data_IF_317403057357
#
_entry.id   IF_317403057357
#
_cell.length_a   1.000
_cell.length_b   1.000
_cell.length_c   1.000
_cell.angle_alpha   90.00
_cell.angle_beta   90.00
_cell.angle_gamma   90.00
#
_symmetry.space_group_name_H-M   'P 1'
#
loop_
_entity.id
_entity.type
_entity.pdbx_description
1 polymer ?
#
# COMPACT_ATOMS: atom_id res chain seq x y z
N UNK A 1 -36.32 6.28 8.32
CA UNK A 1 -35.57 7.59 8.67
C UNK A 1 -34.24 8.37 7.74
N UNK A 2 -34.63 9.37 7.50
CA UNK A 2 -33.95 10.36 6.70
C UNK A 2 -33.13 11.08 7.48
N UNK A 3 -31.89 10.74 7.29
CA UNK A 3 -30.90 12.01 8.12
C UNK A 3 -30.70 13.34 7.46
N UNK A 4 -30.40 14.04 8.81
CA UNK A 4 -30.85 15.49 8.67
C UNK A 4 -29.60 15.78 7.44
N UNK A 5 -30.09 16.88 7.05
CA UNK A 5 -29.38 17.76 5.50
C UNK A 5 -27.66 17.95 6.50
N UNK A 6 -27.47 18.15 7.44
CA UNK A 6 -26.20 18.89 8.14
C UNK A 6 -25.56 17.26 8.81
N UNK A 7 -26.51 16.20 8.18
CA UNK A 7 -25.57 15.38 8.36
C UNK A 7 -24.85 14.78 7.62
N UNK A 8 -26.05 14.66 6.60
CA UNK A 8 -25.33 14.50 4.87
C UNK A 8 -24.36 15.27 4.51
N UNK A 9 -24.38 16.40 4.30
CA UNK A 9 -23.42 17.52 3.83
C UNK A 9 -21.91 17.24 5.00
N UNK A 10 -21.76 16.99 6.04
CA UNK A 10 -20.78 16.58 6.98
C UNK A 10 -20.31 15.11 6.21
N UNK A 11 -20.87 14.09 6.09
CA UNK A 11 -20.64 13.34 5.26
C UNK A 11 -19.66 13.16 4.17
N UNK A 12 -20.51 14.13 3.22
CA UNK A 12 -19.53 14.05 2.03
C UNK A 12 -18.28 15.20 2.03
N UNK A 13 -18.32 16.25 2.84
CA UNK A 13 -17.22 17.01 3.17
C UNK A 13 -16.24 16.13 3.84
N UNK A 14 -15.99 14.94 4.55
CA UNK A 14 -15.76 14.24 5.51
C UNK A 14 -15.36 12.98 4.17
N UNK A 15 -15.95 13.04 3.38
CA UNK A 15 -15.37 11.92 2.12
C UNK A 15 -14.81 12.54 0.74
N UNK A 16 -14.58 13.85 0.68
CA UNK A 16 -14.26 14.95 0.15
C UNK A 16 -12.79 15.00 0.64
N UNK A 17 -12.57 15.23 1.76
CA UNK A 17 -11.24 15.61 2.23
C UNK A 17 -10.43 13.95 2.29
N UNK A 18 -11.18 12.81 2.34
CA UNK A 18 -10.24 11.68 2.24
C UNK A 18 -10.46 11.41 0.94
N UNK A 19 -10.70 11.70 -0.09
CA UNK A 19 -10.89 11.56 -1.55
C UNK A 19 -9.37 12.58 -1.98
N UNK A 20 -9.26 13.36 -1.81
CA UNK A 20 -7.95 14.61 -1.77
C UNK A 20 -6.94 14.06 -1.21
N UNK A 21 -6.75 13.05 0.05
CA UNK A 21 -5.39 12.81 0.46
C UNK A 21 -4.98 11.52 -0.13
N UNK A 22 -5.85 10.87 -1.17
CA UNK A 22 -5.66 10.09 -2.08
C UNK A 22 -4.30 10.05 -3.09
N UNK A 23 -3.06 9.68 -2.89
CA UNK A 23 -2.41 9.94 -3.98
C UNK A 23 -2.59 9.46 -5.47
N UNK A 24 -2.49 10.33 -6.88
CA UNK A 24 -2.98 10.36 -7.60
C UNK A 24 -2.14 8.90 -8.60
N UNK A 25 -1.06 8.42 -7.70
CA UNK A 25 -0.60 7.29 -8.32
C UNK A 25 -1.28 6.09 -7.97
N UNK A 26 -2.29 6.08 -6.95
CA UNK A 26 -3.19 4.97 -6.16
C UNK A 26 -4.34 4.72 -7.11
N UNK A 27 -4.63 3.10 -6.79
CA UNK A 27 -5.74 3.06 -7.26
C UNK A 27 -7.16 3.24 -6.27
N UNK A 28 -7.89 3.83 -6.65
CA UNK A 28 -9.24 4.46 -5.86
C UNK A 28 -10.14 3.46 -6.03
N UNK A 29 -11.28 3.01 -5.17
CA UNK A 29 -12.42 2.13 -5.18
C UNK A 29 -12.78 2.54 -4.14
N UNK A 30 -14.14 3.10 -4.19
CA UNK A 30 -15.11 3.51 -2.85
C UNK A 30 -16.26 2.40 -3.24
N UNK A 31 -16.69 1.96 -2.55
CA UNK A 31 -17.71 1.08 -2.35
C UNK A 31 -18.70 1.16 -1.01
N UNK A 32 -19.95 1.13 -1.14
CA UNK A 32 -21.29 1.31 -0.10
C UNK A 32 -22.51 1.26 -0.74
N UNK A 33 -23.38 1.35 0.49
CA UNK A 33 -24.89 1.81 0.30
C UNK A 33 -24.58 3.37 0.38
N UNK A 34 -24.50 4.24 0.22
CA UNK A 34 -24.63 5.88 -0.46
C UNK A 34 -25.95 6.01 -0.21
N UNK A 35 -27.24 5.23 0.24
CA UNK A 35 -28.90 5.69 -0.30
C UNK A 35 -28.84 6.43 -1.48
N UNK A 36 -28.58 6.19 -2.49
CA UNK A 36 -28.55 7.42 -3.27
C UNK A 36 -29.39 7.04 -4.44
N UNK A 37 -29.77 7.87 -5.07
CA UNK A 37 -30.73 7.11 -6.70
C UNK A 37 -30.17 8.06 -7.86
N UNK A 38 -29.34 7.70 -8.71
CA UNK A 38 -28.42 8.66 -9.81
C UNK A 38 -29.81 8.60 -11.06
N UNK A 39 -30.58 8.20 -10.92
CA UNK A 39 -31.06 8.47 -12.17
C UNK A 39 -30.70 7.65 -13.88
N UNK A 40 -31.38 8.56 -14.43
CA UNK A 40 -30.48 7.72 -15.47
C UNK A 40 -30.00 8.56 -16.63
N UNK A 41 -29.88 10.17 -16.49
CA UNK A 41 -29.23 11.40 -17.13
C UNK A 41 -28.13 11.60 -17.36
N UNK A 42 -27.51 10.67 -18.09
CA UNK A 42 -26.07 10.30 -18.39
C UNK A 42 -25.55 11.27 -19.07
N UNK A 43 -26.11 12.00 -19.66
CA UNK A 43 -25.82 13.33 -20.12
C UNK A 43 -25.55 14.41 -19.67
N UNK A 44 -26.22 14.80 -18.38
CA UNK A 44 -25.73 15.72 -17.55
C UNK A 44 -24.58 15.75 -16.94
N UNK A 45 -24.47 14.19 -16.65
CA UNK A 45 -23.64 13.66 -15.77
C UNK A 45 -22.37 12.84 -16.88
N UNK A 46 -21.94 13.39 -17.65
CA UNK A 46 -21.07 12.49 -18.41
C UNK A 46 -19.70 12.31 -17.61
N UNK A 47 -19.24 11.14 -17.84
CA UNK A 47 -17.99 10.45 -17.08
C UNK A 47 -18.24 10.03 -15.47
N UNK A 48 -19.15 10.71 -15.01
CA UNK A 48 -19.55 10.20 -13.79
C UNK A 48 -20.36 8.73 -13.95
N UNK A 49 -21.68 9.26 -14.40
CA UNK A 49 -22.71 8.33 -14.31
C UNK A 49 -22.65 8.13 -16.31
N UNK A 50 -23.23 7.07 -16.47
CA UNK A 50 -23.50 5.95 -17.38
C UNK A 50 -24.54 5.48 -18.01
N UNK A 51 -24.80 5.53 -19.40
CA UNK A 51 -26.35 5.44 -19.96
C UNK A 51 -27.04 3.98 -19.45
N UNK A 52 -26.49 3.46 -18.39
CA UNK A 52 -27.47 2.59 -18.00
C UNK A 52 -27.56 2.67 -16.49
N UNK A 53 -27.65 3.77 -16.62
CA UNK A 53 -28.05 4.12 -14.93
C UNK A 53 -29.77 3.73 -14.82
N UNK A 54 -30.57 3.62 -13.31
CA UNK A 54 -31.64 2.61 -13.41
C UNK A 54 -32.69 3.80 -12.32
N UNK A 55 -33.60 3.78 -12.75
CA UNK A 55 -35.45 4.64 -12.40
C UNK A 55 -34.87 5.78 -11.94
N UNK A 56 -35.54 6.25 -10.74
CA UNK A 56 -35.81 7.94 -9.83
C UNK A 56 -34.61 8.23 -9.42
N UNK A 57 -34.40 10.19 -9.44
CA UNK A 57 -33.32 10.26 -8.85
C UNK A 57 -33.36 11.23 -7.50
N UNK A 58 -33.26 11.17 -6.74
CA UNK A 58 -32.85 11.76 -4.94
C UNK A 58 -32.02 12.51 -4.70
N UNK A 59 -32.20 13.51 -3.67
CA UNK A 59 -31.26 14.74 -3.00
C UNK A 59 -29.85 13.85 -3.07
N UNK A 60 -29.21 12.67 -2.43
CA UNK A 60 -28.84 12.03 -2.50
C UNK A 60 -27.97 11.82 -3.21
N UNK A 61 -28.63 11.47 -4.51
CA UNK A 61 -27.81 11.10 -6.07
C UNK A 61 -27.36 12.30 -6.45
N UNK A 62 -28.09 13.55 -6.00
CA UNK A 62 -27.35 14.97 -6.28
C UNK A 62 -25.94 14.83 -6.13
N UNK A 63 -26.05 15.04 -4.75
CA UNK A 63 -24.60 15.14 -3.87
C UNK A 63 -23.67 13.86 -4.60
N UNK A 64 -24.33 12.39 -4.12
CA UNK A 64 -23.40 11.71 -5.10
C UNK A 64 -22.81 11.85 -6.02
N UNK A 65 -23.43 12.13 -7.10
CA UNK A 65 -23.18 12.56 -8.55
C UNK A 65 -22.33 13.76 -8.51
N UNK A 66 -22.33 15.21 -7.70
CA UNK A 66 -21.68 15.84 -7.89
C UNK A 66 -20.35 15.66 -7.33
N UNK A 67 -20.14 14.73 -6.21
CA UNK A 67 -18.93 14.29 -5.63
C UNK A 67 -18.25 13.31 -6.86
N UNK A 68 -19.05 12.97 -7.24
CA UNK A 68 -18.28 11.80 -8.67
C UNK A 68 -17.76 12.45 -9.67
N UNK A 69 -18.31 13.34 -10.18
CA UNK A 69 -17.82 14.03 -11.10
C UNK A 69 -16.68 15.19 -10.54
N UNK A 70 -16.52 15.52 -9.54
CA UNK A 70 -15.53 16.68 -8.89
C UNK A 70 -14.08 15.94 -9.06
N UNK A 71 -14.33 14.17 -8.25
CA UNK A 71 -13.21 13.66 -8.02
C UNK A 71 -13.28 12.43 -9.19
N UNK A 72 -13.69 12.29 -10.12
CA UNK A 72 -13.69 12.11 -11.19
C UNK A 72 -13.94 10.66 -11.32
N UNK A 73 -14.55 10.59 -10.32
CA UNK A 73 -14.98 8.67 -9.69
C UNK A 73 -16.01 8.73 -10.73
N UNK A 74 -16.12 6.85 -11.36
CA UNK A 74 -17.01 6.37 -12.41
C UNK A 74 -17.89 5.54 -11.37
N UNK A 75 -19.23 5.58 -11.14
CA UNK A 75 -20.21 4.56 -11.51
C UNK A 75 -20.12 3.31 -12.29
N UNK A 76 -19.61 2.50 -11.77
CA UNK A 76 -19.25 1.17 -12.34
C UNK A 76 -20.56 0.30 -13.05
N UNK A 77 -21.23 0.27 -11.88
CA UNK A 77 -22.50 -0.57 -12.22
C UNK A 77 -23.59 -0.36 -13.34
N UNK A 78 -23.45 1.57 -13.77
CA UNK A 78 -23.90 2.54 -14.53
C UNK A 78 -23.41 2.04 -15.96
N UNK A 79 -22.37 1.36 -16.13
CA UNK A 79 -21.30 1.10 -17.44
C UNK A 79 -21.97 0.26 -18.05
N UNK A 80 -22.21 -1.21 -17.28
CA UNK A 80 -22.90 -1.77 -17.83
C UNK A 80 -24.34 -2.26 -18.42
N UNK A 81 -24.65 -3.00 -19.75
CA UNK A 81 -26.01 -2.89 -19.95
C UNK A 81 -26.63 -4.16 -19.23
N UNK A 82 -26.55 -4.39 -18.20
CA UNK A 82 -27.17 -5.52 -17.04
C UNK A 82 -28.50 -5.54 -17.16
N UNK A 83 -29.25 -6.88 -16.74
CA UNK A 83 -30.87 -6.66 -16.37
C UNK A 83 -31.03 -6.03 -15.38
N UNK A 84 -31.93 -5.10 -14.61
CA UNK A 84 -32.43 -4.67 -13.82
C UNK A 84 -32.55 -5.45 -12.52
N UNK A 85 -32.37 -7.10 -13.20
CA UNK A 85 -32.05 -7.88 -11.72
C UNK A 85 -30.33 -8.25 -10.90
N UNK A 86 -29.90 -7.87 -11.88
CA UNK A 86 -28.37 -7.76 -11.61
C UNK A 86 -28.00 -6.51 -11.25
N UNK A 87 -28.64 -5.20 -11.59
CA UNK A 87 -28.23 -4.27 -11.20
C UNK A 87 -29.04 -3.55 -9.46
N UNK A 88 -29.94 -3.52 -9.58
CA UNK A 88 -31.03 -3.29 -8.03
C UNK A 88 -30.19 -3.91 -7.08
N UNK A 89 -30.01 -3.44 -5.92
CA UNK A 89 -29.30 -3.90 -4.38
C UNK A 89 -30.51 -4.27 -3.38
N UNK A 90 -31.69 -3.42 -3.63
CA UNK A 90 -32.74 -3.16 -2.23
C UNK A 90 -34.13 -3.03 -2.74
N UNK A 91 -35.01 -3.69 -1.84
CA UNK A 91 -36.44 -4.03 -2.83
C UNK A 91 -37.16 -2.93 -1.69
N UNK A 92 -37.69 -2.18 -2.08
CA UNK A 92 -38.56 -1.23 -1.05
C UNK A 92 -39.94 -2.19 -0.62
N UNK A 93 -40.34 -2.06 0.20
CA UNK A 93 -41.14 -3.56 1.78
C UNK A 93 -42.51 -3.01 0.86
N UNK A 94 -42.74 -1.74 1.10
CA UNK A 94 -44.23 -1.17 0.88
C UNK A 94 -44.28 -1.75 -0.95
N UNK A 95 -43.81 -1.04 -1.95
CA UNK A 95 -44.12 -1.07 -3.20
C UNK A 95 -43.66 -1.96 -4.11
N UNK A 96 -42.94 -2.70 -3.07
CA UNK A 96 -41.84 -4.63 -4.05
C UNK A 96 -41.46 -3.37 -5.58
N UNK A 97 -40.64 -2.80 -5.17
CA UNK A 97 -39.98 -1.86 -5.97
C UNK A 97 -37.93 -2.06 -5.80
N UNK A 98 -37.40 -2.52 -6.65
CA UNK A 98 -36.09 -2.88 -6.30
C UNK A 98 -35.37 -1.70 -6.97
N UNK A 99 -34.75 -1.17 -5.96
CA UNK A 99 -33.75 0.31 -6.23
C UNK A 99 -32.11 0.05 -6.52
N UNK A 100 -31.20 0.85 -6.90
CA UNK A 100 -29.73 0.55 -6.94
C UNK A 100 -29.42 1.56 -6.11
N UNK A 101 -28.93 1.34 -4.85
CA UNK A 101 -28.70 2.13 -3.63
C UNK A 101 -27.21 1.76 -3.29
N UNK A 102 -26.66 0.38 -3.53
CA UNK A 102 -25.09 0.27 -3.41
C UNK A 102 -23.83 0.27 -4.83
N UNK A 103 -23.56 1.43 -4.60
CA UNK A 103 -22.60 1.23 -5.71
C UNK A 103 -21.06 0.99 -5.46
N UNK A 104 -20.50 0.39 -6.49
CA UNK A 104 -18.92 0.29 -6.76
C UNK A 104 -18.86 1.43 -7.17
N UNK A 105 -17.66 2.46 -7.05
CA UNK A 105 -16.79 3.54 -7.79
C UNK A 105 -15.61 3.69 -7.72
N UNK A 106 -14.75 3.69 -9.31
CA UNK A 106 -13.69 4.05 -9.56
C UNK A 106 -13.08 5.29 -10.28
N UNK A 107 -12.08 5.60 -10.08
CA UNK A 107 -11.09 6.46 -10.80
C UNK A 107 -11.46 6.07 -12.78
N UNK A 108 -11.68 7.06 -12.68
CA UNK A 108 -12.63 7.72 -14.47
C UNK A 108 -11.19 7.03 -15.17
N UNK A 109 -10.09 6.93 -14.62
CA UNK A 109 -8.85 6.89 -15.61
C UNK A 109 -8.76 5.12 -15.80
N UNK A 110 -9.25 4.13 -14.29
CA UNK A 110 -9.25 3.17 -14.12
C UNK A 110 -10.49 2.34 -14.82
N UNK A 111 -11.61 3.19 -14.98
CA UNK A 111 -12.84 2.18 -15.77
C UNK A 111 -12.67 0.75 -16.47
N UNK A 112 -11.61 0.97 -17.07
CA UNK A 112 -11.07 0.01 -18.25
C UNK A 112 -10.59 -1.51 -17.29
N UNK A 113 -10.43 -0.96 -16.09
CA UNK A 113 -9.84 -2.28 -15.14
C UNK A 113 -10.94 -2.63 -14.60
N UNK A 114 -12.23 -2.39 -14.76
CA UNK A 114 -13.44 -3.28 -14.11
C UNK A 114 -13.93 -3.62 -15.57
N UNK A 115 -14.39 -5.16 -15.16
CA UNK A 115 -14.75 -6.28 -16.09
C UNK A 115 -16.27 -6.42 -15.64
N UNK A 116 -17.07 -6.33 -14.95
CA UNK A 116 -18.14 -5.93 -14.34
C UNK A 116 -18.50 -5.65 -12.80
N UNK A 117 -19.52 -5.21 -13.05
CA UNK A 117 -20.49 -4.83 -11.46
C UNK A 117 -21.90 -5.38 -11.49
N UNK A 118 -21.84 -6.42 -10.59
CA UNK A 118 -23.58 -6.90 -10.64
C UNK A 118 -24.01 -6.83 -9.37
N UNK A 119 -25.26 -7.06 -8.62
CA UNK A 119 -26.15 -7.73 -7.68
C UNK A 119 -25.70 -8.88 -7.53
N UNK A 120 -25.54 -10.06 -6.49
CA UNK A 120 -25.62 -11.42 -6.78
C UNK A 120 -27.01 -11.29 -5.17
N UNK A 121 -28.07 -12.84 -6.13
CA UNK A 121 -29.03 -12.91 -5.41
C UNK A 121 -28.63 -14.23 -4.46
N UNK A 122 -27.92 -14.77 -4.55
CA UNK A 122 -27.53 -16.16 -3.91
C UNK A 122 -26.67 -16.34 -2.78
N UNK A 123 -26.45 -14.92 -2.40
CA UNK A 123 -26.00 -15.00 -0.84
C UNK A 123 -26.74 -14.86 0.06
N UNK A 124 -26.85 -15.46 0.76
CA UNK A 124 -28.05 -16.17 2.07
C UNK A 124 -27.48 -15.43 3.07
N UNK A 125 -27.33 -14.56 3.14
CA UNK A 125 -27.30 -13.25 4.37
C UNK A 125 -28.44 -12.95 4.33
N UNK A 126 -28.82 -12.45 5.91
CA UNK A 126 -30.24 -12.07 6.19
C UNK A 126 -30.52 -10.58 6.30
N UNK A 127 -30.03 -9.49 5.23
CA UNK A 127 -30.16 -8.57 4.76
C UNK A 127 -31.06 -8.19 3.49
N UNK A 128 -31.68 -6.73 4.12
CA UNK A 128 -32.74 -6.70 2.99
C UNK A 128 -32.29 -6.19 1.38
N UNK A 129 -30.67 -5.98 1.24
CA UNK A 129 -29.98 -5.34 0.42
C UNK A 129 -29.27 -7.25 -0.40
N UNK A 130 -29.18 -7.07 -1.39
CA UNK A 130 -28.53 -7.97 -2.16
C UNK A 130 -26.79 -7.48 -2.29
N UNK A 131 -25.95 -8.35 -2.26
CA UNK A 131 -24.64 -8.24 -2.41
C UNK A 131 -24.34 -7.66 -3.68
N UNK A 132 -23.41 -6.70 -3.88
CA UNK A 132 -22.63 -5.97 -4.84
C UNK A 132 -21.10 -6.73 -4.96
N UNK A 133 -21.16 -7.30 -6.27
CA UNK A 133 -19.55 -8.07 -6.60
C UNK A 133 -19.20 -6.96 -8.07
N UNK A 134 -18.01 -6.66 -7.66
CA UNK A 134 -16.88 -5.93 -8.87
C UNK A 134 -15.90 -6.69 -9.50
N UNK A 135 -15.67 -7.68 -10.74
CA UNK A 135 -14.98 -8.29 -10.85
C UNK A 135 -14.00 -6.88 -11.58
N UNK A 136 -12.42 -6.80 -11.38
CA UNK A 136 -11.46 -6.17 -11.52
C UNK A 136 -10.31 -6.69 -11.98
N UNK A 137 -9.54 -6.38 -12.67
CA UNK A 137 -7.71 -6.29 -13.45
C UNK A 137 -7.00 -5.71 -13.00
N UNK A 138 -6.72 -5.25 -11.02
CA UNK A 138 -5.80 -4.43 -11.28
C UNK A 138 -4.59 -4.34 -11.40
N UNK A 139 -3.70 -3.45 -12.01
CA UNK A 139 -2.22 -3.71 -11.95
C UNK A 139 -1.23 -2.31 -11.18
N UNK A 140 -0.99 -3.39 -10.03
CA UNK A 140 -0.27 -1.94 -8.92
C UNK A 140 0.94 -2.18 -9.78
N UNK A 141 1.55 -1.11 -9.71
CA UNK A 141 2.83 -0.55 -9.70
C UNK A 141 3.93 -0.99 -8.27
N UNK A 142 5.01 -1.69 -8.40
CA UNK A 142 5.76 -1.54 -7.07
C UNK A 142 6.12 -0.71 -6.60
N UNK A 143 5.31 -0.15 -4.93
CA UNK A 143 6.08 0.90 -4.40
C UNK A 143 7.59 0.68 -4.78
N UNK A 144 8.52 1.35 -5.54
CA UNK A 144 10.18 0.93 -5.10
C UNK A 144 9.92 1.58 -3.58
N UNK A 145 10.53 0.22 -2.78
CA UNK A 145 11.11 0.89 -1.45
C UNK A 145 12.00 1.47 -1.65
N UNK A 146 12.05 2.91 -0.95
CA UNK A 146 13.31 3.45 -0.59
C UNK A 146 14.55 2.78 -0.16
N UNK A 147 15.42 2.59 -1.19
CA UNK A 147 16.43 1.59 -0.46
C UNK A 147 17.06 2.65 0.37
N UNK A 148 16.76 2.25 1.49
CA UNK A 148 17.33 2.61 2.59
C UNK A 148 18.81 3.10 2.35
N UNK A 149 19.42 3.98 2.79
CA UNK A 149 20.78 4.10 2.68
C UNK A 149 21.89 2.84 2.89
N UNK A 150 22.26 2.44 2.24
CA UNK A 150 22.57 1.12 2.53
C UNK A 150 23.53 1.09 3.79
N UNK A 151 23.10 0.05 4.79
CA UNK A 151 23.74 -0.01 5.76
C UNK A 151 24.89 0.22 5.57
N UNK A 152 25.88 0.45 6.32
CA UNK A 152 27.34 0.34 6.54
C UNK A 152 27.35 -0.60 7.14
N UNK A 153 28.45 -1.58 5.91
CA UNK A 153 28.93 -2.97 6.33
C UNK A 153 29.35 -2.84 7.38
N UNK A 154 29.36 -4.06 8.45
CA UNK A 154 29.47 -4.43 9.55
C UNK A 154 30.86 -4.10 9.56
N UNK A 155 31.75 -4.11 10.44
CA UNK A 155 33.31 -3.87 11.33
C UNK A 155 33.61 -5.32 11.21
N UNK A 156 34.66 -6.23 10.70
CA UNK A 156 35.03 -7.24 11.26
C UNK A 156 35.54 -7.18 12.87
N UNK A 157 34.80 -7.48 13.48
CA UNK A 157 34.84 -7.38 15.16
C UNK A 157 35.64 -8.69 15.31
N UNK A 158 35.24 -9.75 15.18
CA UNK A 158 36.56 -10.83 15.28
C UNK A 158 37.71 -10.85 15.26
N UNK A 159 38.26 -9.71 14.78
CA UNK A 159 39.62 -9.97 14.37
C UNK A 159 40.05 -8.66 15.89
N UNK A 160 39.19 -8.36 16.54
CA UNK A 160 39.79 -8.13 18.31
C UNK A 160 40.11 -9.00 19.28
N UNK A 161 39.37 -10.16 18.57
CA UNK A 161 39.53 -11.32 19.42
C UNK A 161 41.50 -12.18 19.36
N UNK A 162 41.80 -11.55 18.34
CA UNK A 162 43.06 -11.34 17.90
C UNK A 162 44.14 -10.45 18.46
N UNK A 163 44.68 -11.28 19.50
CA UNK A 163 45.72 -10.33 20.36
C UNK A 163 46.78 -9.11 19.23
N UNK A 164 46.98 -9.54 18.54
CA UNK A 164 48.02 -8.69 17.45
C UNK A 164 47.40 -7.59 16.64
N UNK A 165 46.05 -7.78 16.64
CA UNK A 165 45.02 -6.74 16.01
C UNK A 165 44.54 -5.73 17.29
N UNK A 166 43.88 -6.50 18.22
CA UNK A 166 43.59 -5.33 19.49
C UNK A 166 45.37 -4.68 19.71
N UNK A 167 46.02 -4.97 19.88
CA UNK A 167 47.20 -3.86 19.80
C UNK A 167 48.01 -3.38 18.29
N UNK A 168 47.36 -3.45 17.29
CA UNK A 168 47.92 -2.72 16.11
C UNK A 168 46.75 -1.74 16.20
N UNK A 169 45.33 -1.98 16.30
CA UNK A 169 44.24 -1.05 16.61
C UNK A 169 44.45 0.09 17.83
N UNK A 170 45.03 -0.37 19.10
CA UNK A 170 45.29 0.60 19.51
C UNK A 170 46.44 1.44 19.83
N UNK A 171 47.43 0.96 19.15
CA UNK A 171 48.18 2.26 18.59
C UNK A 171 47.93 3.13 17.93
N UNK A 172 47.40 2.88 16.62
CA UNK A 172 46.63 3.32 15.46
C UNK A 172 45.42 4.14 16.03
N UNK A 173 44.83 3.90 17.10
CA UNK A 173 43.70 5.14 17.68
C UNK A 173 44.53 6.18 18.54
N UNK A 174 45.52 5.86 19.42
CA UNK A 174 46.13 6.76 20.11
C UNK A 174 47.30 7.69 19.03
N UNK A 175 48.16 7.21 18.06
CA UNK A 175 48.71 7.82 17.11
C UNK A 175 48.10 9.02 16.42
N UNK A 176 46.92 8.51 15.72
CA UNK A 176 45.87 9.27 15.09
C UNK A 176 45.36 10.27 16.11
N UNK A 177 45.11 9.99 17.49
CA UNK A 177 44.33 10.95 18.44
C UNK A 177 45.26 12.05 19.01
N UNK A 178 46.97 11.63 18.68
CA UNK A 178 47.65 13.03 18.97
C UNK A 178 47.71 13.77 18.15
N UNK A 179 47.49 13.17 16.89
CA UNK A 179 47.48 14.05 15.93
C UNK A 179 45.88 14.72 15.66
N UNK A 180 45.14 14.85 16.31
CA UNK A 180 43.78 15.08 15.77
C UNK A 180 43.67 16.49 16.94
N UNK A 181 44.25 17.56 15.76
CA UNK A 181 43.77 18.84 16.53
C UNK A 181 42.29 19.18 16.97
N UNK A 182 42.89 20.06 18.68
CA UNK A 182 41.61 19.89 19.23
C UNK A 182 40.46 20.73 18.68
N UNK A 183 39.10 20.59 18.09
CA UNK A 183 38.19 21.47 17.88
C UNK A 183 37.84 22.65 18.22
N UNK A 184 37.67 23.72 17.25
CA UNK A 184 37.68 24.91 17.80
C UNK A 184 36.99 25.19 19.54
N UNK A 185 37.44 25.97 19.90
CA UNK A 185 37.10 26.34 21.70
C UNK A 185 35.17 26.79 21.60
N UNK A 186 35.12 26.91 20.51
CA UNK A 186 33.53 27.05 20.10
C UNK A 186 32.51 25.52 19.71
N UNK A 187 33.31 24.84 19.47
CA UNK A 187 32.33 23.83 18.97
C UNK A 187 31.84 23.19 19.76
N UNK A 188 29.93 22.98 19.77
CA UNK A 188 29.26 21.93 20.41
C UNK A 188 29.77 20.59 20.87
N UNK A 189 29.24 20.15 22.21
CA UNK A 189 29.31 18.94 22.67
C UNK A 189 29.02 17.86 21.72
N UNK A 190 28.02 18.10 21.22
CA UNK A 190 27.58 17.09 19.68
C UNK A 190 28.97 16.96 18.56
N UNK A 191 29.30 18.39 18.55
CA UNK A 191 30.39 18.27 17.00
C UNK A 191 31.43 17.52 17.57
N UNK A 192 31.97 17.41 18.91
CA UNK A 192 33.17 17.13 19.23
C UNK A 192 32.91 15.32 19.27
N UNK A 193 31.76 15.25 19.44
CA UNK A 193 31.33 13.80 19.89
C UNK A 193 31.10 12.90 18.30
N UNK A 194 30.42 13.59 17.32
CA UNK A 194 30.57 13.25 16.11
C UNK A 194 31.79 13.01 15.62
N UNK A 195 32.82 14.03 15.84
CA UNK A 195 34.05 13.83 15.07
C UNK A 195 35.24 12.39 15.67
N UNK A 196 34.78 12.29 17.18
CA UNK A 196 35.26 11.56 17.70
C UNK A 196 34.71 9.86 17.44
N UNK A 197 33.29 9.91 17.08
CA UNK A 197 32.54 8.42 16.39
C UNK A 197 33.23 8.65 14.92
N UNK A 198 33.39 9.40 14.16
CA UNK A 198 33.86 9.31 13.05
C UNK A 198 35.49 9.19 12.90
N UNK A 199 35.78 9.23 13.44
CA UNK A 199 37.69 9.05 13.77
C UNK A 199 37.73 7.52 14.31
N UNK A 200 37.23 6.91 15.34
CA UNK A 200 36.87 5.78 15.67
C UNK A 200 36.54 5.15 14.71
N UNK A 201 35.61 5.14 14.04
CA UNK A 201 35.12 4.79 13.06
C UNK A 201 35.91 4.02 11.57
N UNK A 202 36.37 5.40 11.09
CA UNK A 202 37.54 5.66 10.13
C UNK A 202 38.85 4.26 10.48
N UNK A 203 39.07 4.15 11.93
CA UNK A 203 40.69 3.58 12.08
C UNK A 203 40.03 2.52 12.05
N UNK A 204 38.86 2.28 12.56
CA UNK A 204 38.47 0.64 13.18
C UNK A 204 38.56 -0.15 11.45
N UNK A 205 37.65 1.10 10.32
CA UNK A 205 37.72 0.67 8.92
C UNK A 205 38.69 0.38 8.37
N UNK A 206 40.11 1.31 8.37
CA UNK A 206 41.22 0.85 8.22
C UNK A 206 42.08 -0.38 8.70
N UNK A 207 41.72 -0.85 9.80
CA UNK A 207 42.07 -1.79 10.80
C UNK A 207 41.59 -3.42 10.52
N UNK A 208 40.37 -2.97 10.43
CA UNK A 208 39.86 -4.26 10.50
C UNK A 208 39.02 -4.31 9.00
N UNK A 209 39.17 -3.64 8.26
CA UNK A 209 38.23 -3.64 6.85
C UNK A 209 36.65 -3.79 7.23
N UNK A 210 35.60 -4.20 5.94
CA UNK A 210 34.03 -4.98 6.42
C UNK A 210 33.97 -6.20 6.40
N UNK A 211 33.46 -6.66 6.83
CA UNK A 211 33.11 -8.57 7.15
C UNK A 211 32.62 -8.66 5.82
N UNK A 212 33.09 -9.35 4.35
CA UNK A 212 32.42 -9.77 3.51
C UNK A 212 31.27 -10.97 4.39
N UNK A 213 30.36 -10.32 3.58
CA UNK A 213 28.83 -10.80 3.47
C UNK A 213 29.40 -12.49 2.62
N UNK A 214 29.49 -13.09 4.09
CA UNK A 214 29.24 -14.85 3.72
C UNK A 214 28.20 -14.64 3.65
N UNK A 215 27.15 -15.25 2.64
CA UNK A 215 26.12 -15.88 2.16
C UNK A 215 26.02 -17.29 3.05
N UNK A 216 26.18 -17.19 4.60
CA UNK A 216 25.62 -18.30 4.87
C UNK A 216 24.44 -18.97 4.57
N UNK A 217 24.15 -19.39 4.06
CA UNK A 217 22.29 -19.86 3.64
C UNK A 217 22.16 -20.89 5.28
N UNK A 218 20.86 -21.12 5.82
CA UNK A 218 21.09 -21.57 6.63
C UNK A 218 20.64 -22.94 6.97
N UNK A 219 22.00 -23.40 5.72
CA UNK A 219 22.38 -25.08 6.00
C UNK A 219 23.73 -25.35 5.84
N UNK A 220 24.22 -24.02 5.82
CA UNK A 220 25.67 -24.08 5.74
C UNK A 220 26.53 -25.05 6.60
N UNK A 221 26.05 -25.19 7.80
CA UNK A 221 26.52 -25.70 8.99
C UNK A 221 26.46 -27.39 8.44
N UNK A 222 25.28 -27.54 7.70
CA UNK A 222 25.19 -29.29 7.63
C UNK A 222 25.68 -29.24 5.81
N UNK A 223 26.45 -28.42 5.38
CA UNK A 223 26.62 -28.95 3.46
C UNK A 223 27.35 -30.02 3.45
N UNK A 224 28.07 -30.42 4.31
CA UNK A 224 28.47 -32.02 3.95
C UNK A 224 27.97 -33.03 4.60
N UNK A 225 26.72 -33.44 5.89
CA UNK A 225 25.96 -33.89 5.33
C UNK A 225 24.97 -34.43 4.10
N UNK A 226 24.51 -32.68 3.67
CA UNK A 226 23.81 -32.75 3.07
C UNK A 226 24.78 -33.54 1.70
N UNK A 227 25.80 -32.75 1.27
CA UNK A 227 26.55 -33.87 0.08
C UNK A 227 26.77 -35.02 0.50
N UNK A 228 26.98 -35.73 1.45
CA UNK A 228 26.40 -37.46 1.91
C UNK A 228 25.70 -37.59 1.47
N UNK A 229 24.64 -37.03 1.95
CA UNK A 229 23.13 -37.93 1.83
C UNK A 229 22.73 -37.88 0.14
N UNK A 230 22.97 -36.71 -0.99
CA UNK A 230 22.75 -36.57 -2.20
C UNK A 230 23.70 -37.76 -2.88
N UNK A 231 25.01 -37.59 -2.55
CA UNK A 231 26.15 -38.83 -3.04
C UNK A 231 25.30 -40.55 -2.73
N UNK A 232 24.80 -40.62 -1.97
CA UNK A 232 24.11 -42.36 -1.72
C UNK A 232 22.76 -42.19 -2.39
N UNK A 233 21.96 -41.14 -2.17
CA UNK A 233 20.88 -41.13 -3.23
C UNK A 233 21.07 -41.33 -4.59
N UNK A 234 22.10 -40.99 -5.40
CA UNK A 234 22.46 -40.82 -6.44
C UNK A 234 23.45 -41.77 -6.75
N UNK A 235 23.91 -42.91 -5.75
CA UNK A 235 24.57 -43.78 -6.56
C UNK A 235 24.20 -44.99 -7.09
N UNK A 236 24.60 -45.98 -7.58
CA UNK A 236 23.94 -47.31 -8.26
C UNK A 236 22.89 -47.96 -7.38
N UNK A 237 22.06 -48.38 -7.69
CA UNK A 237 20.95 -49.06 -6.80
C UNK A 237 21.44 -50.09 -7.33
N UNK A 238 21.72 -51.11 -6.31
CA UNK A 238 22.26 -52.50 -6.83
C UNK A 238 20.62 -53.29 -6.99
#
# INVERSE_FOLDING_TARGET
>A
MTSSDAAKDKFYEDLHALLVTVPKEDKLIVLGDFNARVGTDHAAWQGALCPHGLRSFNDNGLLFLRTCAEHRLHLSKTFFCLQTREKATWMHPRWRCWQLLDYVTVLRRDRQNVMVTKAIREADVWADHHHVISQMRLRLQPRRRPQGKQPLGKLHTLLLNLPAHCFDFSNQITQKLEDLHAPDNNATVETRWCQLQNFIQSTALEVHGRARRQHQDQFDDNDANISTLLAEKNGPSD
#
